data_IF_023293476710
#
_entry.id   IF_023293476710
#
_cell.length_a   1.000
_cell.length_b   1.000
_cell.length_c   1.000
_cell.angle_alpha   90.00
_cell.angle_beta   90.00
_cell.angle_gamma   90.00
#
_symmetry.space_group_name_H-M   'P 1'
#
loop_
_entity.id
_entity.type
_entity.pdbx_description
1 polymer ?
#
# COMPACT_ATOMS: atom_id res chain seq x y z
N UNK A 1 1.18 17.87 -3.22
CA UNK A 1 1.97 17.02 -2.60
C UNK A 1 1.78 15.50 -2.27
N UNK A 2 2.47 15.12 -2.42
CA UNK A 2 2.47 13.67 -2.12
C UNK A 2 3.14 13.46 -0.37
N UNK A 3 2.32 12.73 0.41
CA UNK A 3 3.12 12.35 1.80
C UNK A 3 3.31 10.55 1.37
N UNK A 4 3.84 9.72 1.58
CA UNK A 4 3.93 8.51 2.03
C UNK A 4 4.48 7.56 2.87
N UNK A 5 3.37 6.70 3.24
CA UNK A 5 3.83 5.97 4.64
C UNK A 5 3.58 4.23 4.28
N UNK A 6 4.15 3.77 4.24
CA UNK A 6 4.00 2.17 3.17
C UNK A 6 3.62 1.46 4.35
N UNK A 7 2.33 0.56 3.95
CA UNK A 7 1.74 -0.25 5.32
C UNK A 7 2.30 -1.41 5.40
N UNK A 8 2.76 -1.79 3.62
CA UNK A 8 3.74 -2.77 3.47
C UNK A 8 2.96 -4.43 3.65
N UNK A 9 2.20 -4.70 4.36
CA UNK A 9 1.74 -5.44 4.61
C UNK A 9 0.52 -5.82 5.27
N UNK A 10 -0.49 -7.15 5.82
CA UNK A 10 -1.63 -6.96 6.24
C UNK A 10 -1.26 -6.99 8.18
N UNK A 11 -1.70 -6.80 8.66
CA UNK A 11 -2.05 -6.35 10.09
C UNK A 11 -1.26 -7.46 10.89
N UNK A 12 -1.35 -9.21 10.36
CA UNK A 12 -0.94 -10.08 11.06
C UNK A 12 0.19 -10.17 10.72
N UNK A 13 0.78 -10.21 9.59
CA UNK A 13 2.01 -10.45 9.02
C UNK A 13 3.04 -9.26 9.35
N UNK A 14 2.38 -8.28 9.91
CA UNK A 14 3.43 -6.85 10.09
C UNK A 14 4.87 -7.34 11.07
N UNK A 15 4.47 -7.72 12.27
CA UNK A 15 5.64 -8.13 13.17
C UNK A 15 6.56 -9.11 12.90
N UNK A 16 6.54 -10.47 12.18
CA UNK A 16 6.89 -10.91 11.30
C UNK A 16 8.43 -10.83 10.26
N UNK A 17 7.00 -9.56 9.65
CA UNK A 17 8.23 -9.47 8.47
C UNK A 17 8.97 -7.59 8.29
N UNK A 18 8.08 -6.70 9.21
CA UNK A 18 8.40 -5.65 9.51
C UNK A 18 9.27 -5.11 10.62
N UNK A 19 10.17 -4.49 10.58
CA UNK A 19 11.22 -4.03 11.79
C UNK A 19 10.38 -3.88 13.09
N UNK A 20 10.12 -4.50 14.24
CA UNK A 20 9.52 -3.92 15.01
C UNK A 20 8.79 -2.30 15.47
N UNK A 21 9.56 -1.48 15.31
CA UNK A 21 9.30 -0.17 15.51
C UNK A 21 8.43 0.37 14.52
N UNK A 22 8.23 -0.89 13.45
CA UNK A 22 7.56 0.07 12.39
C UNK A 22 6.06 -0.41 12.49
N UNK A 23 5.27 -0.08 13.39
CA UNK A 23 3.80 -1.06 13.48
C UNK A 23 2.35 -0.81 12.68
N UNK A 24 1.76 -1.65 12.40
CA UNK A 24 0.82 -1.66 11.36
C UNK A 24 -0.32 -0.13 11.87
N UNK A 25 -0.82 -0.06 12.88
CA UNK A 25 -1.66 0.60 13.80
C UNK A 25 -0.66 1.89 13.37
N UNK A 26 0.89 2.53 13.90
CA UNK A 26 2.06 3.19 13.66
C UNK A 26 1.52 4.17 12.27
N UNK A 27 1.43 3.18 11.51
CA UNK A 27 1.75 3.79 10.07
C UNK A 27 -0.07 4.24 9.78
N UNK A 28 -0.80 3.70 10.16
CA UNK A 28 -2.48 4.47 9.92
C UNK A 28 -2.19 5.59 10.66
N UNK A 29 -1.49 5.55 11.87
CA UNK A 29 -1.58 6.80 12.34
C UNK A 29 -1.05 8.01 11.89
N UNK A 30 0.21 7.77 11.15
CA UNK A 30 1.11 8.61 10.59
C UNK A 30 0.36 9.39 9.57
N UNK A 31 -0.31 8.65 8.52
CA UNK A 31 -0.88 9.24 7.60
C UNK A 31 -2.38 9.52 7.92
N UNK A 32 -3.02 8.97 8.90
CA UNK A 32 -4.14 9.86 9.61
C UNK A 32 -3.80 11.34 10.01
N UNK A 33 -2.20 11.50 10.40
CA UNK A 33 -1.71 12.53 10.89
C UNK A 33 -1.53 13.67 10.21
N UNK A 34 -0.96 13.30 9.15
CA UNK A 34 -0.88 13.94 7.96
C UNK A 34 -1.68 14.94 7.12
N UNK A 35 -3.28 13.48 6.87
CA UNK A 35 -4.25 14.23 6.29
C UNK A 35 -4.61 15.48 7.26
N UNK A 36 -4.75 15.36 8.44
CA UNK A 36 -5.19 16.25 9.38
C UNK A 36 -4.44 17.49 9.16
N UNK A 37 -3.50 17.31 9.73
CA UNK A 37 -2.38 18.75 9.21
C UNK A 37 -3.00 19.55 8.06
N UNK A 38 -2.81 18.79 6.89
CA UNK A 38 -3.54 19.62 5.55
C UNK A 38 -4.22 18.59 4.75
N UNK A 39 -5.27 19.20 4.68
CA UNK A 39 -6.60 18.06 4.08
C UNK A 39 -6.27 18.12 2.57
N UNK A 40 -5.67 18.65 2.12
CA UNK A 40 -5.29 18.81 0.38
C UNK A 40 -4.12 18.24 0.29
N UNK A 41 -3.05 17.60 1.37
CA UNK A 41 -1.91 16.48 0.95
C UNK A 41 -2.54 15.38 0.13
N UNK A 42 -2.25 15.26 -0.48
CA UNK A 42 -2.59 13.48 -1.27
C UNK A 42 -1.77 12.38 -0.56
N UNK A 43 -2.56 11.21 0.27
CA UNK A 43 -1.49 10.12 1.23
C UNK A 43 -1.61 9.27 0.14
N UNK A 44 -0.40 8.43 0.26
CA UNK A 44 -0.02 7.39 -0.17
C UNK A 44 0.64 5.91 0.10
N UNK A 45 0.30 4.56 0.10
CA UNK A 45 0.81 3.50 1.04
C UNK A 45 0.77 2.20 -0.13
N UNK A 46 1.14 1.85 0.32
CA UNK A 46 2.16 0.40 -0.39
C UNK A 46 1.72 -0.64 0.50
N UNK A 47 0.82 -1.67 -0.55
CA UNK A 47 0.82 -3.42 -0.05
C UNK A 47 1.93 -4.18 -1.03
N UNK A 48 2.20 -5.16 -0.13
CA UNK A 48 3.39 -6.02 -0.77
C UNK A 48 2.58 -7.26 -0.60
N UNK A 49 2.41 -8.04 -2.12
CA UNK A 49 1.42 -9.44 -1.87
C UNK A 49 2.68 -10.40 -1.81
N UNK A 50 2.32 -12.02 -1.76
CA UNK A 50 2.90 -12.85 -1.64
C UNK A 50 3.21 -13.40 -0.63
N UNK A 51 3.38 -12.61 0.84
CA UNK A 51 3.86 -13.14 1.99
C UNK A 51 2.95 -13.80 2.97
N UNK A 52 1.81 -14.34 2.23
CA UNK A 52 0.96 -14.95 2.69
C UNK A 52 -0.34 -14.68 3.48
N UNK A 53 -0.43 -13.37 2.78
CA UNK A 53 -2.32 -13.08 3.29
C UNK A 53 -2.99 -13.39 2.37
N UNK A 54 -4.32 -13.44 3.03
CA UNK A 54 -5.59 -13.87 2.44
C UNK A 54 -6.38 -12.46 2.02
N UNK A 55 -7.33 -13.12 1.31
CA UNK A 55 -8.38 -11.58 0.46
C UNK A 55 -8.75 -10.56 1.60
N UNK A 56 -9.68 -11.67 2.94
CA UNK A 56 -10.13 -10.58 3.61
C UNK A 56 -9.24 -9.98 4.59
N UNK A 57 -7.98 -10.15 4.53
CA UNK A 57 -7.28 -9.44 5.25
C UNK A 57 -6.27 -8.13 4.39
N UNK A 58 -6.56 -8.46 3.10
CA UNK A 58 -6.37 -7.43 2.03
C UNK A 58 -7.06 -6.42 2.19
N UNK A 59 -8.63 -6.85 2.00
CA UNK A 59 -9.70 -6.06 2.13
C UNK A 59 -9.73 -5.07 3.44
N UNK A 60 -9.78 -5.74 4.73
CA UNK A 60 -9.49 -5.37 5.84
C UNK A 60 -8.28 -4.12 5.59
N UNK A 61 -7.57 -4.39 4.89
CA UNK A 61 -6.02 -3.35 4.86
C UNK A 61 -6.61 -2.27 4.37
N UNK A 62 -7.26 -2.60 3.04
CA UNK A 62 -7.90 -1.20 1.97
C UNK A 62 -8.69 -0.33 2.86
N UNK A 63 -9.47 -1.03 4.09
CA UNK A 63 -10.52 -0.03 4.54
C UNK A 63 -9.65 0.30 5.67
N UNK A 64 -8.71 0.10 6.59
CA UNK A 64 -7.91 0.67 7.40
C UNK A 64 -7.19 2.02 6.91
N UNK A 65 -6.80 1.57 5.51
CA UNK A 65 -6.00 3.13 4.67
C UNK A 65 -7.27 3.79 4.47
N UNK A 66 -8.24 3.50 3.84
CA UNK A 66 -9.39 4.65 3.16
C UNK A 66 -9.91 5.09 4.87
N UNK A 67 -10.13 4.37 6.31
CA UNK A 67 -10.33 5.40 7.11
C UNK A 67 -9.42 6.07 7.92
N UNK A 68 -8.11 5.82 7.31
CA UNK A 68 -6.98 6.88 7.62
C UNK A 68 -6.86 7.89 6.59
N UNK A 69 -7.49 7.96 5.24
CA UNK A 69 -7.49 8.85 4.19
C UNK A 69 -6.58 8.93 3.31
N UNK A 70 -6.04 7.70 3.12
CA UNK A 70 -5.21 7.47 1.86
C UNK A 70 -5.90 7.53 0.76
N UNK A 71 -5.21 8.53 -0.28
CA UNK A 71 -5.67 8.68 -1.50
C UNK A 71 -5.45 7.48 -2.37
N UNK A 72 -4.20 7.50 -2.35
CA UNK A 72 -3.16 6.43 -3.43
C UNK A 72 -2.79 4.78 -2.83
N UNK A 73 -3.20 3.88 -3.22
CA UNK A 73 -2.91 2.56 -3.10
C UNK A 73 -1.71 2.22 -3.88
N UNK A 74 -0.48 0.94 -3.31
CA UNK A 74 0.01 0.38 -4.90
C UNK A 74 -0.18 -0.97 -4.43
N UNK A 75 -0.09 -1.91 -5.04
CA UNK A 75 0.53 -3.24 -4.91
C UNK A 75 1.35 -3.60 -5.27
N UNK A 76 2.52 -4.46 -5.12
CA UNK A 76 3.05 -5.24 -5.91
C UNK A 76 3.72 -6.54 -5.52
N UNK A 77 4.17 -7.41 -6.22
CA UNK A 77 4.86 -9.16 -5.68
C UNK A 77 5.98 -8.51 -4.85
N UNK A 78 5.50 -9.44 -3.56
CA UNK A 78 6.93 -9.34 -3.20
C UNK A 78 8.30 -10.16 -3.36
N UNK A 79 9.26 -9.21 -3.69
CA UNK A 79 10.68 -10.31 -3.76
C UNK A 79 11.20 -10.36 -2.80
N UNK A 80 12.16 -11.51 -2.65
CA UNK A 80 12.49 -11.83 -1.59
C UNK A 80 14.14 -11.53 -1.39
N UNK A 81 14.90 -10.22 -0.41
CA UNK A 81 16.00 -9.57 -1.44
C UNK A 81 17.28 -10.50 -0.61
N UNK A 82 17.30 -11.13 0.46
CA UNK A 82 18.43 -12.48 0.91
C UNK A 82 17.19 -14.09 1.27
N UNK A 83 18.49 -14.35 1.74
CA UNK A 83 17.47 -15.86 2.37
C UNK A 83 17.61 -15.58 3.71
N UNK A 84 17.92 -14.14 4.35
CA UNK A 84 17.74 -13.79 5.79
C UNK A 84 16.22 -13.52 5.68
N UNK A 85 15.72 -12.71 4.84
CA UNK A 85 14.45 -12.40 4.83
C UNK A 85 13.45 -13.26 4.43
N UNK A 86 12.13 -12.94 5.10
CA UNK A 86 10.96 -14.21 4.73
C UNK A 86 10.64 -14.39 3.45
N UNK A 87 10.36 -15.61 2.80
CA UNK A 87 10.51 -16.55 2.09
C UNK A 87 9.28 -15.95 0.65
N UNK A 88 9.18 -16.23 -0.09
CA UNK A 88 8.06 -15.67 -0.75
C UNK A 88 7.06 -17.16 -0.57
N UNK A 89 5.44 -16.36 -0.13
CA UNK A 89 4.87 -17.68 0.07
C UNK A 89 3.98 -18.22 -1.63
N UNK A 90 4.02 -17.51 -2.07
CA UNK A 90 3.37 -17.43 -3.34
C UNK A 90 3.27 -16.32 -4.24
N UNK A 91 3.90 -16.86 -5.48
CA UNK A 91 3.56 -15.43 -6.98
C UNK A 91 2.13 -15.12 -7.44
N UNK A 92 1.57 -14.31 -6.72
CA UNK A 92 0.32 -13.62 -7.54
C UNK A 92 0.40 -13.56 -8.69
N UNK A 93 -0.65 -13.82 -9.17
CA UNK A 93 -1.23 -13.69 -10.87
C UNK A 93 -1.61 -12.42 -11.12
N UNK A 94 -1.56 -12.15 -12.53
CA UNK A 94 -1.78 -10.51 -13.32
C UNK A 94 -3.26 -10.57 -12.45
N UNK A 95 -4.53 -11.99 -12.95
CA UNK A 95 -5.48 -11.63 -12.77
C UNK A 95 -5.93 -11.23 -11.48
N UNK A 96 -4.98 -11.91 -10.42
CA UNK A 96 -5.62 -11.27 -9.16
C UNK A 96 -5.34 -9.91 -8.56
N UNK A 97 -4.17 -9.62 -9.39
CA UNK A 97 -3.75 -7.98 -9.34
C UNK A 97 -4.97 -7.19 -9.92
N UNK A 98 -5.31 -7.41 -11.15
CA UNK A 98 -6.95 -6.92 -11.63
C UNK A 98 -7.53 -6.68 -10.54
N UNK A 99 -7.77 -8.43 -10.21
CA UNK A 99 -9.20 -8.22 -9.11
C UNK A 99 -8.72 -6.70 -8.01
N UNK A 100 -7.61 -7.28 -7.34
CA UNK A 100 -7.39 -6.19 -6.19
C UNK A 100 -7.67 -4.15 -6.44
N UNK A 101 -7.08 -4.16 -7.61
CA UNK A 101 -7.37 -2.93 -8.10
C UNK A 101 -8.85 -2.40 -8.01
N UNK A 102 -9.90 -3.59 -8.86
CA UNK A 102 -11.11 -3.13 -9.00
C UNK A 102 -11.87 -3.04 -7.66
N UNK A 103 -11.36 -3.87 -6.66
CA UNK A 103 -11.89 -4.26 -5.24
C UNK A 103 -11.17 -2.66 -4.55
N UNK A 104 -10.12 -2.45 -4.71
CA UNK A 104 -9.64 -1.03 -3.86
C UNK A 104 -10.38 0.52 -4.44
N UNK A 105 -10.46 0.25 -5.46
CA UNK A 105 -11.34 1.40 -6.12
C UNK A 105 -13.05 1.27 -5.38
N UNK A 106 -13.05 0.24 -5.54
CA UNK A 106 -14.59 0.34 -4.70
C UNK A 106 -14.63 0.81 -3.47
N UNK A 107 -13.62 0.82 -2.76
CA UNK A 107 -13.15 1.60 -1.03
C UNK A 107 -13.13 2.81 -1.64
N UNK A 108 -13.07 3.26 -2.38
CA UNK A 108 -12.45 5.04 -2.50
C UNK A 108 -11.65 5.49 -2.64
N UNK A 109 -10.38 5.05 -3.15
CA UNK A 109 -8.96 5.57 -3.40
C UNK A 109 -9.04 5.90 -4.86
N UNK A 110 -8.71 7.39 -4.36
CA UNK A 110 -8.21 7.94 -5.52
C UNK A 110 -7.90 7.21 -6.85
N UNK A 111 -6.52 6.66 -6.14
CA UNK A 111 -6.19 5.57 -7.64
C UNK A 111 -5.66 4.51 -7.05
N UNK A 112 -5.58 3.18 -7.73
CA UNK A 112 -5.19 1.84 -7.28
C UNK A 112 -3.79 1.36 -8.13
N UNK A 113 -2.73 1.31 -7.72
CA UNK A 113 -2.09 0.76 -9.10
C UNK A 113 -1.60 -0.53 -8.72
N UNK A 114 -1.61 -1.83 -9.62
CA UNK A 114 -1.88 -3.16 -8.93
C UNK A 114 -0.99 -4.26 -10.22
N UNK A 115 0.36 -4.68 -9.82
CA UNK A 115 0.67 -5.70 -10.84
C UNK A 115 2.46 -6.01 -10.13
N UNK A 116 3.00 -7.03 -10.87
CA UNK A 116 3.41 -7.86 -10.18
C UNK A 116 5.00 -6.44 -10.04
N UNK A 117 5.27 -5.76 -11.21
CA UNK A 117 6.48 -5.10 -11.33
C UNK A 117 6.00 -3.47 -10.83
N UNK A 118 4.91 -3.15 -9.68
CA UNK A 118 5.07 -1.67 -9.39
C UNK A 118 5.64 -1.78 -8.29
N UNK A 119 6.46 -0.61 -8.15
CA UNK A 119 7.54 -0.04 -7.26
C UNK A 119 6.87 0.84 -6.38
N UNK A 120 6.77 1.32 -4.83
CA UNK A 120 5.93 2.51 -4.81
C UNK A 120 7.08 4.01 -4.79
N UNK A 121 7.91 3.73 -5.35
CA UNK A 121 8.52 4.87 -5.42
C UNK A 121 8.85 5.21 -7.04
N UNK A 122 8.26 4.49 -8.25
CA UNK A 122 7.72 5.07 -8.81
C UNK A 122 6.36 5.59 -9.39
N UNK A 123 5.65 5.16 -8.08
CA UNK A 123 4.42 5.66 -8.35
C UNK A 123 4.08 7.34 -7.79
N UNK A 124 4.89 7.51 -6.64
CA UNK A 124 5.45 8.62 -5.58
C UNK A 124 5.75 9.87 -6.68
N UNK A 125 6.79 9.18 -7.59
CA UNK A 125 7.01 10.22 -8.91
C UNK A 125 5.66 10.57 -9.94
N UNK A 126 5.19 9.72 -10.23
CA UNK A 126 4.50 9.78 -11.49
C UNK A 126 3.00 10.67 -10.85
N UNK A 127 2.65 10.42 -9.52
CA UNK A 127 1.95 11.55 -9.10
C UNK A 127 2.30 13.05 -8.54
N UNK A 128 3.36 13.00 -8.46
CA UNK A 128 4.23 14.19 -8.60
C UNK A 128 4.18 15.31 -9.76
N UNK A 129 4.22 14.35 -11.11
CA UNK A 129 4.31 14.86 -12.20
C UNK A 129 2.55 15.13 -12.21
N UNK A 130 2.09 14.45 -12.35
CA UNK A 130 0.11 14.66 -12.23
C UNK A 130 0.14 16.35 -11.56
N UNK A 131 1.04 16.28 -10.29
CA UNK A 131 0.60 17.90 -9.60
C UNK A 131 1.39 18.90 -10.69
N UNK A 132 2.75 18.72 -11.18
CA UNK A 132 3.36 19.76 -11.63
C UNK A 132 2.71 20.46 -12.72
N UNK A 133 1.52 19.49 -13.68
CA UNK A 133 0.79 20.13 -14.43
C UNK A 133 -0.35 20.17 -14.45
N UNK A 134 -0.98 20.55 -12.98
CA UNK A 134 -1.95 21.03 -12.79
C UNK A 134 -3.14 19.96 -12.86
N UNK A 135 -2.68 18.59 -12.78
CA UNK A 135 -4.03 17.26 -12.48
C UNK A 135 -4.12 17.23 -11.27
#
# INVERSE_FOLDING_TARGET
>A
KVFAQNIETVERLTHPIRDPRAGYKKTLDILSAAKKINKKIITKSSIILGLGESDKEITQTFRDLRDAGVDIVTLGQYLRPTLNHHPIDRWVKPEEFERYRDIGLSYGFLEVVSGPMVRSSYRAERALEFDNVGI
#
